data_IF_100539011994
#
_entry.id   IF_100539011994
#
_cell.length_a   1.000
_cell.length_b   1.000
_cell.length_c   1.000
_cell.angle_alpha   90.00
_cell.angle_beta   90.00
_cell.angle_gamma   90.00
#
_symmetry.space_group_name_H-M   'P 1'
#
loop_
_entity.id
_entity.type
_entity.pdbx_description
1 polymer ?
#
# COMPACT_ATOMS: atom_id res chain seq x y z
N UNK A 1 -15.76 38.72 8.09
CA UNK A 1 -16.80 37.66 7.09
C UNK A 1 -17.57 37.13 7.28
N UNK A 2 -18.76 37.80 7.84
CA UNK A 2 -20.30 37.08 8.57
C UNK A 2 -20.91 36.67 7.35
N UNK A 3 -21.54 35.78 7.88
CA UNK A 3 -22.56 34.51 6.92
C UNK A 3 -23.85 35.68 6.50
N UNK A 4 -24.84 34.88 5.90
CA UNK A 4 -25.68 36.03 4.86
C UNK A 4 -26.31 36.09 6.30
N UNK A 5 -27.73 37.16 5.97
CA UNK A 5 -28.78 37.02 6.64
C UNK A 5 -29.54 36.37 6.46
N UNK A 6 -29.91 35.35 7.77
CA UNK A 6 -31.17 34.13 7.63
C UNK A 6 -30.22 32.98 7.23
N UNK A 7 -29.03 32.85 7.65
CA UNK A 7 -28.32 31.24 7.37
C UNK A 7 -28.29 30.96 8.53
N UNK A 8 -29.12 29.57 8.41
CA UNK A 8 -29.27 28.89 9.49
C UNK A 8 -28.14 27.57 9.68
N UNK A 9 -27.01 27.33 10.50
CA UNK A 9 -25.92 26.23 10.24
C UNK A 9 -26.40 24.93 10.56
N UNK A 10 -26.03 24.22 9.71
CA UNK A 10 -26.59 22.31 9.94
C UNK A 10 -25.82 22.24 10.62
N UNK A 11 -26.47 21.20 11.85
CA UNK A 11 -26.48 20.28 12.83
C UNK A 11 -25.51 19.54 11.95
N UNK A 12 -24.53 19.54 12.44
CA UNK A 12 -23.17 18.26 12.73
C UNK A 12 -24.26 16.77 12.62
N UNK A 13 -23.93 16.51 11.50
CA UNK A 13 -24.46 14.82 10.84
C UNK A 13 -23.04 13.99 10.85
N UNK A 14 -22.63 12.63 11.17
CA UNK A 14 -22.25 11.53 10.26
C UNK A 14 -21.74 11.54 9.20
N UNK A 15 -20.43 10.94 8.61
CA UNK A 15 -20.86 10.94 7.23
C UNK A 15 -21.45 10.14 6.87
N UNK A 16 -22.17 10.13 5.55
CA UNK A 16 -23.25 8.94 5.22
C UNK A 16 -23.13 9.57 3.84
N UNK A 17 -23.03 8.34 2.69
CA UNK A 17 -22.98 8.40 1.50
C UNK A 17 -24.79 8.79 1.41
N UNK A 18 -24.49 9.97 -0.12
CA UNK A 18 -25.84 10.40 -0.59
C UNK A 18 -26.42 9.09 -0.89
N UNK A 19 -28.16 8.73 -0.78
CA UNK A 19 -29.05 8.07 -1.50
C UNK A 19 -28.81 7.69 -2.43
N UNK A 20 -28.39 6.54 -3.53
CA UNK A 20 -29.03 6.13 -4.95
C UNK A 20 -26.97 6.41 -5.42
N UNK A 21 -25.81 7.06 -4.75
CA UNK A 21 -24.48 7.22 -4.58
C UNK A 21 -24.06 5.99 -4.33
N UNK A 22 -24.74 5.11 -3.38
CA UNK A 22 -23.90 3.30 -3.08
C UNK A 22 -22.83 3.33 -4.27
N UNK A 23 -23.44 2.74 -5.35
CA UNK A 23 -22.87 1.88 -6.61
C UNK A 23 -22.08 2.67 -6.81
N UNK A 24 -21.88 4.23 -7.30
CA UNK A 24 -20.80 5.00 -7.61
C UNK A 24 -19.48 4.86 -6.51
N UNK A 25 -19.56 5.30 -5.56
CA UNK A 25 -18.91 5.13 -4.17
C UNK A 25 -18.29 3.83 -4.30
N UNK A 26 -19.15 2.53 -4.43
CA UNK A 26 -18.48 1.20 -4.56
C UNK A 26 -17.75 0.76 -6.03
N UNK A 27 -18.14 1.18 -6.56
CA UNK A 27 -17.22 1.11 -8.14
C UNK A 27 -16.27 1.77 -7.87
N UNK A 28 -15.92 3.23 -7.55
CA UNK A 28 -14.95 3.89 -7.10
C UNK A 28 -13.83 3.54 -6.15
N UNK A 29 -14.20 2.16 -5.28
CA UNK A 29 -13.74 1.63 -4.61
C UNK A 29 -12.78 0.36 -5.20
N UNK A 30 -12.89 -0.10 -6.29
CA UNK A 30 -12.48 -0.89 -6.81
C UNK A 30 -10.81 -0.86 -7.01
N UNK A 31 -10.61 0.73 -7.14
CA UNK A 31 -9.01 0.88 -7.22
C UNK A 31 -8.66 0.39 -5.76
N UNK A 32 -8.34 0.55 -4.67
CA UNK A 32 -8.14 0.05 -3.75
C UNK A 32 -7.69 -1.32 -3.77
N UNK A 33 -8.43 -2.44 -3.77
CA UNK A 33 -8.52 -3.87 -4.06
C UNK A 33 -7.28 -4.44 -5.24
N UNK A 34 -7.41 -3.55 -6.16
CA UNK A 34 -6.39 -3.50 -7.60
C UNK A 34 -4.92 -2.72 -7.13
N UNK A 35 -5.05 -1.73 -6.25
CA UNK A 35 -3.68 -1.52 -6.13
C UNK A 35 -2.77 -1.67 -4.99
N UNK A 36 -4.20 -2.55 -3.95
CA UNK A 36 -3.06 -2.92 -2.87
C UNK A 36 -3.21 -4.98 -2.86
N UNK A 37 -3.90 -5.14 -4.01
CA UNK A 37 -3.49 -6.56 -4.56
C UNK A 37 -2.10 -7.05 -5.97
N UNK A 38 -1.96 -5.97 -6.42
CA UNK A 38 -0.98 -6.06 -6.93
C UNK A 38 0.57 -6.89 -6.71
N UNK A 39 0.27 -7.04 -5.13
CA UNK A 39 1.25 -7.69 -5.01
C UNK A 39 1.57 -9.19 -5.06
N UNK A 40 0.06 -9.78 -5.21
CA UNK A 40 -0.23 -11.07 -5.18
C UNK A 40 0.62 -11.73 -6.27
N UNK A 41 1.15 -10.61 -7.23
CA UNK A 41 1.19 -10.92 -8.69
C UNK A 41 3.16 -11.06 -9.02
N UNK A 42 3.40 -10.64 -7.74
CA UNK A 42 4.91 -10.48 -7.94
C UNK A 42 5.58 -11.26 -7.39
N UNK A 43 6.21 -11.94 -8.52
CA UNK A 43 7.32 -13.45 -7.86
C UNK A 43 7.65 -13.38 -6.78
N UNK A 44 7.50 -14.74 -5.80
CA UNK A 44 8.05 -14.56 -4.35
C UNK A 44 7.63 -13.87 -3.13
N UNK A 45 7.38 -12.57 -3.74
CA UNK A 45 6.41 -11.55 -2.57
C UNK A 45 5.76 -12.10 -1.76
N UNK A 46 5.67 -11.62 -0.37
CA UNK A 46 4.88 -12.68 1.11
C UNK A 46 4.51 -11.77 1.60
N UNK A 47 3.73 -11.38 2.26
CA UNK A 47 2.69 -10.61 3.36
C UNK A 47 2.40 -11.20 4.51
N UNK A 48 2.87 -10.68 6.01
CA UNK A 48 2.18 -11.79 6.87
C UNK A 48 2.00 -11.14 7.78
N UNK A 49 0.57 -11.03 8.54
CA UNK A 49 1.18 -10.14 9.97
C UNK A 49 0.93 -11.38 11.64
N UNK A 50 1.95 -10.38 11.69
CA UNK A 50 3.23 -10.94 13.31
C UNK A 50 2.53 -10.73 14.47
N UNK A 51 3.03 -11.14 15.57
CA UNK A 51 3.33 -10.92 16.94
C UNK A 51 4.42 -9.94 16.96
N UNK A 52 4.47 -8.93 18.11
CA UNK A 52 6.32 -8.13 17.81
C UNK A 52 7.23 -9.09 18.21
N UNK A 53 6.32 -9.59 18.62
CA UNK A 53 8.01 -10.80 19.63
C UNK A 53 8.70 -11.40 18.39
N UNK A 54 7.82 -11.81 17.44
CA UNK A 54 8.57 -12.41 15.95
C UNK A 54 9.19 -11.84 14.74
N UNK A 55 9.34 -10.81 15.41
CA UNK A 55 10.25 -9.76 14.77
C UNK A 55 11.53 -9.11 15.21
N UNK A 56 12.58 -9.11 15.08
CA UNK A 56 13.70 -8.65 15.86
C UNK A 56 13.78 -7.20 15.51
N UNK A 57 14.38 -6.97 16.96
CA UNK A 57 14.43 -5.60 17.60
C UNK A 57 15.30 -4.72 16.51
N UNK A 58 16.30 -4.90 15.67
CA UNK A 58 17.00 -4.44 14.48
C UNK A 58 16.49 -4.19 13.58
N UNK A 59 15.27 -4.71 13.00
CA UNK A 59 14.60 -4.36 12.02
C UNK A 59 13.22 -3.75 12.01
N UNK A 60 13.47 -2.88 11.13
CA UNK A 60 11.87 -1.92 10.57
C UNK A 60 11.02 -2.75 10.08
N UNK A 61 9.70 -2.26 10.79
CA UNK A 61 8.30 -3.21 10.33
C UNK A 61 7.07 -2.21 10.50
N UNK A 62 6.43 -2.45 9.43
CA UNK A 62 4.75 -1.76 9.70
C UNK A 62 4.21 -2.27 10.76
N UNK A 63 3.81 -1.31 11.69
CA UNK A 63 2.84 -2.02 12.78
C UNK A 63 1.33 -1.50 12.40
N UNK A 64 0.49 -2.53 12.08
CA UNK A 64 -1.32 -1.67 11.99
C UNK A 64 -2.06 -2.86 12.99
N UNK A 65 -2.78 -2.36 13.47
CA UNK A 65 -3.83 -2.58 14.69
C UNK A 65 -2.77 -3.15 15.78
N UNK A 66 -1.78 -3.04 15.95
CA UNK A 66 -0.84 -3.99 17.42
C UNK A 66 -0.35 -5.45 16.54
N UNK A 67 -0.65 -4.98 15.36
CA UNK A 67 0.31 -6.59 14.41
C UNK A 67 1.62 -5.60 13.76
N UNK A 68 2.82 -6.40 13.38
CA UNK A 68 3.38 -6.32 12.82
C UNK A 68 3.63 -6.82 11.39
N UNK A 69 3.36 -5.94 9.94
CA UNK A 69 3.55 -6.90 8.98
C UNK A 69 5.37 -6.98 9.09
N UNK A 70 5.44 -8.31 8.26
CA UNK A 70 6.15 -8.69 7.70
C UNK A 70 6.27 -9.62 6.33
N UNK A 71 7.07 -9.10 5.61
CA UNK A 71 7.20 -8.74 4.53
C UNK A 71 9.07 -9.74 3.86
N UNK A 72 8.51 -10.41 3.26
CA UNK A 72 9.24 -11.72 2.55
C UNK A 72 9.31 -11.96 1.08
N UNK A 73 10.72 -12.19 0.91
CA UNK A 73 10.97 -12.54 -0.53
C UNK A 73 11.30 -13.80 -0.99
N UNK A 74 10.30 -14.71 -1.66
CA UNK A 74 11.79 -16.44 -2.31
C UNK A 74 12.24 -15.49 -3.18
N UNK A 75 13.23 -14.92 -3.10
CA UNK A 75 13.94 -14.75 -4.41
C UNK A 75 15.49 -15.88 -4.21
N UNK A 76 15.33 -16.83 -3.63
CA UNK A 76 15.85 -18.58 -3.78
C UNK A 76 15.41 -19.38 -5.01
N UNK A 77 14.09 -19.21 -5.26
CA UNK A 77 13.66 -19.68 -6.12
C UNK A 77 14.60 -19.15 -7.48
N UNK A 78 14.37 -17.46 -7.72
CA UNK A 78 15.08 -17.76 -8.62
C UNK A 78 16.85 -17.75 -9.01
N UNK A 79 16.85 -18.96 -10.16
CA UNK A 79 18.34 -19.35 -9.98
C UNK A 79 19.46 -17.79 -10.50
N UNK A 80 20.79 -17.99 -9.77
CA UNK A 80 21.43 -17.03 -10.17
C UNK A 80 22.10 -17.44 -11.03
N UNK A 81 22.47 -16.53 -12.04
CA UNK A 81 23.21 -16.80 -13.16
C UNK A 81 24.77 -17.52 -12.69
N UNK A 82 24.77 -18.41 -13.33
CA UNK A 82 26.47 -19.34 -13.06
C UNK A 82 27.69 -18.07 -12.99
N UNK A 83 27.24 -17.35 -13.97
CA UNK A 83 28.52 -16.42 -14.65
C UNK A 83 28.23 -14.82 -14.00
N UNK A 84 29.24 -14.09 -13.80
CA UNK A 84 29.28 -12.99 -12.93
C UNK A 84 28.93 -12.33 -14.16
N UNK A 85 27.52 -11.05 -13.89
CA UNK A 85 27.23 -10.24 -14.60
C UNK A 85 27.87 -8.76 -14.99
N UNK A 86 28.41 -8.37 -16.39
CA UNK A 86 29.24 -7.56 -16.70
C UNK A 86 28.28 -6.24 -17.07
N UNK A 87 28.31 -5.47 -16.43
CA UNK A 87 27.59 -4.57 -16.85
C UNK A 87 28.56 -3.42 -17.18
N UNK A 88 27.71 -2.43 -18.47
CA UNK A 88 29.05 -1.89 -19.23
C UNK A 88 27.54 -0.07 -18.92
N UNK A 89 28.94 0.49 -18.27
CA UNK A 89 28.12 1.73 -18.20
C UNK A 89 28.64 3.25 -18.73
N UNK A 90 27.68 3.77 -19.15
CA UNK A 90 28.03 5.56 -19.81
C UNK A 90 27.70 6.38 -18.83
N UNK A 91 28.97 7.24 -18.51
CA UNK A 91 29.20 7.54 -17.24
C UNK A 91 28.28 9.05 -17.47
N UNK A 92 27.53 9.65 -18.86
CA UNK A 92 26.29 10.47 -18.96
C UNK A 92 25.13 9.99 -18.98
N UNK A 93 24.93 8.84 -18.88
CA UNK A 93 23.59 8.12 -18.46
C UNK A 93 22.79 7.94 -16.82
N UNK A 94 21.67 8.71 -16.65
CA UNK A 94 21.15 8.71 -15.37
C UNK A 94 20.66 7.60 -15.05
N UNK A 95 20.50 5.96 -16.10
CA UNK A 95 19.75 4.97 -16.00
C UNK A 95 20.78 3.57 -15.93
N UNK A 96 22.14 4.03 -16.25
CA UNK A 96 23.10 3.30 -16.28
C UNK A 96 23.89 2.43 -15.10
#
# INVERSE_FOLDING_TARGET
>A
FSPPAGFAPPVPKRFAVKDGQLASVAGAALALPFRLGTGLFVLGYSVSLVSADKIPSDQYSLEFLGLKVKETSKIDQCRRPEKPIEIYEFEGCPFC
#
